data_IF_250732148157
#
_entry.id   IF_250732148157
#
_cell.length_a   1.000
_cell.length_b   1.000
_cell.length_c   1.000
_cell.angle_alpha   90.00
_cell.angle_beta   90.00
_cell.angle_gamma   90.00
#
_symmetry.space_group_name_H-M   'P 1'
#
loop_
_entity.id
_entity.type
_entity.pdbx_description
1 polymer ?
#
# COMPACT_ATOMS: atom_id res chain seq x y z
N UNK A 1 -17.61 17.85 -21.59
CA UNK A 1 -16.56 16.10 -21.81
C UNK A 1 -16.35 15.61 -20.45
N UNK A 2 -15.32 16.56 -19.23
CA UNK A 2 -15.20 15.76 -18.04
C UNK A 2 -16.28 15.27 -17.27
N UNK A 3 -17.46 15.62 -16.55
CA UNK A 3 -18.15 15.19 -15.94
C UNK A 3 -18.63 13.46 -16.75
N UNK A 4 -18.81 14.05 -17.77
CA UNK A 4 -19.54 12.69 -18.67
C UNK A 4 -18.28 11.20 -18.43
N UNK A 5 -17.31 11.49 -18.38
CA UNK A 5 -15.97 10.66 -18.65
C UNK A 5 -16.01 10.13 -17.11
N UNK A 6 -16.23 11.05 -16.23
CA UNK A 6 -16.36 10.75 -14.46
C UNK A 6 -17.68 9.92 -14.03
N UNK A 7 -18.57 10.24 -14.56
CA UNK A 7 -19.75 9.30 -14.68
C UNK A 7 -19.65 7.76 -15.21
N UNK A 8 -18.84 8.10 -15.95
CA UNK A 8 -18.73 6.71 -16.95
C UNK A 8 -17.48 5.91 -16.51
N UNK A 9 -17.03 6.16 -15.56
CA UNK A 9 -15.58 5.53 -14.80
C UNK A 9 -15.97 5.00 -13.25
N UNK A 10 -16.87 6.23 -12.51
CA UNK A 10 -17.49 6.05 -11.42
C UNK A 10 -17.87 4.78 -11.13
N UNK A 11 -19.26 4.50 -11.59
CA UNK A 11 -19.99 2.74 -11.52
C UNK A 11 -18.42 1.54 -11.69
N UNK A 12 -17.60 1.50 -12.62
CA UNK A 12 -16.50 0.69 -12.82
C UNK A 12 -15.57 0.84 -11.08
N UNK A 13 -14.97 2.11 -11.22
CA UNK A 13 -14.36 2.32 -10.00
C UNK A 13 -14.59 1.42 -8.29
N UNK A 14 -16.24 2.37 -8.54
CA UNK A 14 -16.98 1.74 -7.06
C UNK A 14 -17.39 0.32 -7.32
N UNK A 15 -17.36 -0.44 -8.46
CA UNK A 15 -17.52 -1.73 -8.31
C UNK A 15 -15.83 -2.91 -7.94
N UNK A 16 -15.16 -1.62 -8.64
CA UNK A 16 -14.21 -2.43 -8.18
C UNK A 16 -13.68 -2.24 -6.74
N UNK A 17 -13.99 -1.32 -6.37
CA UNK A 17 -13.50 -1.31 -4.34
C UNK A 17 -14.55 -1.70 -4.21
N UNK A 18 -15.84 -2.23 -4.36
CA UNK A 18 -16.75 -3.29 -3.56
C UNK A 18 -15.79 -4.49 -3.40
N UNK A 19 -15.34 -4.90 -4.84
CA UNK A 19 -14.39 -6.13 -4.73
C UNK A 19 -13.17 -6.43 -3.98
N UNK A 20 -12.11 -5.29 -4.22
CA UNK A 20 -11.06 -5.39 -3.51
C UNK A 20 -10.77 -5.39 -1.78
N UNK A 21 -12.32 -4.26 -1.73
CA UNK A 21 -12.57 -4.74 0.00
C UNK A 21 -12.90 -5.62 0.70
N UNK A 22 -13.66 -6.31 -0.33
CA UNK A 22 -14.20 -7.26 -0.22
C UNK A 22 -12.94 -8.52 -0.03
N UNK A 23 -12.27 -8.82 -1.06
CA UNK A 23 -10.88 -9.44 -1.28
C UNK A 23 -10.14 -9.17 0.44
N UNK A 24 -10.06 -7.88 0.36
CA UNK A 24 -9.08 -7.61 1.67
C UNK A 24 -9.37 -8.36 2.88
N UNK A 25 -10.84 -7.71 3.15
CA UNK A 25 -11.76 -7.79 4.51
C UNK A 25 -10.92 -9.44 5.14
N UNK A 26 -11.40 -10.46 3.53
CA UNK A 26 -10.82 -11.67 4.14
C UNK A 26 -9.26 -12.35 4.23
N UNK A 27 -8.66 -11.43 3.63
CA UNK A 27 -6.73 -11.16 4.29
C UNK A 27 -6.29 -11.17 5.30
N UNK A 28 -7.16 -9.77 6.03
CA UNK A 28 -7.02 -8.97 7.56
C UNK A 28 -8.21 -10.25 8.23
N UNK A 29 -9.10 -10.93 7.86
CA UNK A 29 -9.25 -12.01 8.97
C UNK A 29 -8.97 -12.81 9.29
N UNK A 30 -7.60 -13.41 7.94
CA UNK A 30 -6.83 -14.36 7.95
C UNK A 30 -5.97 -14.07 8.97
N UNK A 31 -5.32 -13.00 8.92
CA UNK A 31 -4.35 -12.26 9.70
C UNK A 31 -4.35 -12.34 10.85
N UNK A 32 -6.19 -11.78 11.69
CA UNK A 32 -6.56 -11.62 12.97
C UNK A 32 -6.52 -12.84 12.83
N UNK A 33 -6.87 -14.11 12.62
CA UNK A 33 -7.02 -15.65 13.15
C UNK A 33 -5.69 -16.05 13.48
N UNK A 34 -4.42 -15.39 13.06
CA UNK A 34 -3.02 -15.82 13.28
C UNK A 34 -2.66 -14.93 13.87
N UNK A 35 -2.94 -14.10 14.41
CA UNK A 35 -2.70 -13.17 15.33
C UNK A 35 -3.11 -13.59 16.77
N UNK A 36 -4.17 -13.92 16.71
CA UNK A 36 -4.76 -14.38 17.56
C UNK A 36 -4.67 -15.56 17.81
N UNK A 37 -4.22 -16.77 17.33
CA UNK A 37 -3.78 -17.96 17.55
C UNK A 37 -1.91 -17.28 18.29
N UNK A 38 -1.59 -16.89 17.92
CA UNK A 38 -0.02 -16.35 18.58
C UNK A 38 -0.35 -15.46 19.69
N UNK A 39 -1.17 -15.34 20.32
CA UNK A 39 -1.33 -14.72 21.27
C UNK A 39 -1.62 -15.48 22.37
N UNK A 40 -2.98 -16.38 21.98
CA UNK A 40 -2.85 -17.68 22.92
C UNK A 40 -1.68 -18.56 23.25
N UNK A 41 -0.61 -19.15 22.48
CA UNK A 41 0.41 -19.23 22.81
C UNK A 41 1.26 -18.58 23.41
N UNK A 42 1.73 -17.18 22.94
CA UNK A 42 2.28 -16.03 23.93
C UNK A 42 1.83 -16.17 25.51
N UNK A 43 0.53 -16.29 25.68
CA UNK A 43 -0.43 -16.11 27.10
C UNK A 43 -0.39 -17.82 27.58
N UNK A 44 -0.56 -18.59 26.79
CA UNK A 44 -0.32 -19.72 27.64
C UNK A 44 1.50 -20.48 28.25
N UNK A 45 2.41 -19.87 27.76
CA UNK A 45 3.85 -19.92 27.86
C UNK A 45 4.42 -18.73 28.93
N UNK A 46 3.72 -17.68 28.53
CA UNK A 46 4.04 -16.34 29.55
C UNK A 46 4.09 -16.16 30.86
N UNK A 47 2.74 -16.73 31.68
CA UNK A 47 2.85 -17.70 33.44
C UNK A 47 4.41 -17.62 33.34
N UNK A 48 5.05 -18.80 32.52
CA UNK A 48 6.45 -18.44 33.29
C UNK A 48 7.50 -17.94 32.73
N UNK A 49 7.91 -16.88 33.37
CA UNK A 49 8.63 -15.55 32.99
C UNK A 49 10.07 -16.49 32.65
N UNK A 50 10.30 -17.20 31.66
CA UNK A 50 11.77 -18.09 31.25
C UNK A 50 11.81 -17.37 30.18
N UNK A 51 12.99 -17.08 30.05
CA UNK A 51 13.66 -16.65 28.86
C UNK A 51 12.99 -17.09 27.41
N UNK A 52 12.87 -18.23 26.76
CA UNK A 52 12.70 -18.54 25.94
C UNK A 52 10.86 -18.18 25.62
N UNK A 53 10.27 -18.32 26.65
CA UNK A 53 8.68 -17.76 26.25
C UNK A 53 8.48 -15.97 25.81
N UNK A 54 9.71 -15.05 26.52
CA UNK A 54 9.67 -13.96 25.93
C UNK A 54 10.66 -13.83 24.29
N UNK A 55 11.90 -14.45 24.07
CA UNK A 55 12.28 -14.52 23.25
C UNK A 55 10.95 -14.95 22.28
N UNK A 56 10.67 -16.07 22.04
CA UNK A 56 9.48 -16.53 21.47
C UNK A 56 8.34 -15.83 20.85
N UNK A 57 7.84 -15.33 22.59
CA UNK A 57 6.74 -14.45 22.22
C UNK A 57 6.86 -13.08 21.19
N UNK A 58 7.98 -12.66 21.28
CA UNK A 58 9.10 -11.44 20.66
C UNK A 58 9.10 -11.65 19.25
N UNK A 59 9.33 -12.84 19.27
CA UNK A 59 9.98 -13.25 17.58
C UNK A 59 8.49 -13.50 16.55
N UNK A 60 7.39 -14.08 17.28
CA UNK A 60 6.46 -14.08 16.48
C UNK A 60 5.33 -12.92 16.48
N UNK A 61 5.55 -12.01 17.16
CA UNK A 61 5.47 -10.41 17.00
C UNK A 61 5.72 -10.19 16.00
N UNK A 62 7.61 -9.43 15.95
CA UNK A 62 7.97 -9.16 14.70
C UNK A 62 7.64 -9.92 13.65
N UNK A 63 7.81 -11.03 13.52
CA UNK A 63 7.13 -11.81 12.23
C UNK A 63 5.45 -11.64 11.61
N UNK A 64 4.76 -11.25 13.18
CA UNK A 64 2.93 -10.84 12.16
C UNK A 64 3.31 -9.54 11.82
N UNK A 65 4.26 -8.66 12.58
CA UNK A 65 4.35 -7.27 12.16
C UNK A 65 4.99 -6.84 10.79
N UNK A 66 5.84 -7.63 10.51
CA UNK A 66 6.57 -8.03 8.98
C UNK A 66 5.73 -8.45 8.13
N UNK A 67 5.14 -9.38 8.18
CA UNK A 67 3.95 -10.57 7.22
C UNK A 67 2.77 -9.22 6.99
N UNK A 68 2.30 -8.76 8.25
CA UNK A 68 1.00 -7.30 7.75
C UNK A 68 1.87 -6.56 7.09
N UNK A 69 2.96 -5.95 7.35
CA UNK A 69 3.87 -4.65 6.22
C UNK A 69 3.76 -5.14 4.68
N UNK A 70 4.07 -6.33 4.99
CA UNK A 70 4.70 -7.22 3.59
C UNK A 70 2.90 -7.55 2.66
N UNK A 71 2.08 -7.96 3.42
CA UNK A 71 0.44 -8.00 3.04
C UNK A 71 0.07 -6.61 2.81
N UNK A 72 0.28 -5.77 3.55
CA UNK A 72 -0.44 -4.01 3.46
C UNK A 72 0.38 -3.61 2.07
N UNK A 73 1.28 -3.34 1.84
CA UNK A 73 2.28 -3.08 0.97
C UNK A 73 1.70 -3.66 -0.74
N UNK A 74 1.40 -5.35 -0.56
CA UNK A 74 1.06 -6.03 -1.62
C UNK A 74 -0.25 -5.55 -1.99
N UNK A 75 -1.10 -5.36 -0.82
CA UNK A 75 -2.47 -5.10 -1.32
C UNK A 75 -2.68 -3.65 -1.80
N UNK A 76 -1.69 -2.68 -1.38
CA UNK A 76 -1.70 -1.51 -1.99
C UNK A 76 -1.28 -1.60 -2.96
N UNK A 77 -0.25 -2.31 -3.48
CA UNK A 77 0.07 -2.47 -5.14
C UNK A 77 -0.81 -2.79 -5.84
N UNK A 78 -1.65 -3.99 -5.31
CA UNK A 78 -2.41 -4.67 -6.24
C UNK A 78 -3.64 -3.88 -6.42
N UNK A 79 -4.17 -3.16 -5.56
CA UNK A 79 -5.58 -1.89 -5.73
C UNK A 79 -5.05 -1.10 -6.88
N UNK A 80 -3.95 -0.27 -7.11
CA UNK A 80 -3.33 0.53 -7.96
C UNK A 80 -2.84 -0.06 -9.29
N UNK A 81 -2.48 -1.23 -9.06
CA UNK A 81 -2.36 -2.14 -11.02
C UNK A 81 -3.20 -2.56 -11.24
N UNK A 82 -3.95 -2.51 -10.17
CA UNK A 82 -5.65 -3.19 -10.64
C UNK A 82 -6.68 -1.63 -11.13
N UNK A 83 -6.72 -0.63 -10.89
CA UNK A 83 -7.63 0.78 -11.20
C UNK A 83 -6.84 1.04 -12.41
N UNK A 84 -5.24 0.61 -12.52
CA UNK A 84 -5.16 1.28 -13.78
C UNK A 84 -5.42 0.15 -15.01
N UNK A 85 -5.00 -1.01 -14.64
CA UNK A 85 -5.49 -1.75 -15.67
C UNK A 85 -7.37 -1.62 -15.81
N UNK A 86 -7.77 -1.49 -14.89
CA UNK A 86 -9.57 -1.39 -15.30
C UNK A 86 -9.49 0.49 -16.25
N UNK A 87 -8.78 1.41 -16.07
CA UNK A 87 -9.15 2.65 -16.12
C UNK A 87 -8.67 2.30 -18.11
N UNK A 88 -6.78 2.01 -17.93
CA UNK A 88 -6.50 2.22 -19.38
C UNK A 88 -7.16 1.32 -20.72
N UNK A 89 -7.40 -0.32 -19.67
CA UNK A 89 -8.41 -1.04 -20.97
C UNK A 89 -9.63 -1.07 -21.03
N UNK A 90 -10.02 -0.34 -19.98
CA UNK A 90 -11.85 -0.03 -19.83
C UNK A 90 -12.33 -1.37 -19.93
N UNK A 91 -11.51 -2.23 -19.06
CA UNK A 91 -12.36 -3.80 -18.56
C UNK A 91 -13.13 -3.71 -17.45
N UNK A 92 -14.30 -4.41 -17.24
CA UNK A 92 -15.08 -4.75 -16.05
C UNK A 92 -14.32 -4.88 -14.67
N UNK A 93 -14.71 -4.31 -13.44
CA UNK A 93 -14.04 -5.06 -12.09
C UNK A 93 -13.79 -6.26 -11.51
N UNK A 94 -14.39 -6.88 -11.93
CA UNK A 94 -13.97 -8.71 -11.56
C UNK A 94 -12.65 -8.89 -12.65
N UNK A 95 -12.24 -8.49 -14.29
CA UNK A 95 -11.31 -8.65 -15.01
C UNK A 95 -10.14 -7.93 -14.14
N UNK A 96 -10.51 -6.55 -13.88
CA UNK A 96 -9.63 -5.74 -13.12
C UNK A 96 -8.88 -6.70 -12.23
N UNK A 97 -10.14 -6.86 -11.57
CA UNK A 97 -9.05 -7.43 -10.18
C UNK A 97 -7.89 -8.66 -10.17
N UNK A 98 -8.86 -9.94 -11.24
CA UNK A 98 -8.01 -11.26 -11.41
C UNK A 98 -6.64 -10.50 -12.25
N UNK A 99 -6.37 -9.64 -13.28
CA UNK A 99 -5.17 -8.44 -13.62
C UNK A 99 -4.02 -8.26 -13.01
N UNK A 100 -4.76 -7.15 -12.00
CA UNK A 100 -4.03 -7.14 -10.82
C UNK A 100 -3.01 -7.85 -10.10
N UNK A 101 -4.00 -9.19 -10.10
CA UNK A 101 -3.46 -10.52 -8.59
C UNK A 101 -2.33 -10.89 -9.83
N UNK A 102 -2.76 -11.33 -10.87
CA UNK A 102 -1.70 -12.10 -12.13
C UNK A 102 -0.95 -11.18 -12.18
N UNK A 103 -0.77 -10.05 -12.50
CA UNK A 103 0.13 -9.25 -12.60
C UNK A 103 1.02 -9.03 -11.33
N UNK A 104 0.91 -8.42 -10.25
CA UNK A 104 1.49 -9.10 -8.89
C UNK A 104 2.23 -10.40 -8.98
N UNK A 105 1.13 -11.80 -8.92
CA UNK A 105 1.72 -13.24 -9.19
C UNK A 105 3.29 -13.39 -10.72
N UNK A 106 2.91 -12.63 -11.53
CA UNK A 106 3.88 -13.12 -12.77
C UNK A 106 5.30 -11.93 -13.09
N UNK A 107 4.79 -10.99 -12.15
CA UNK A 107 5.82 -10.01 -12.33
C UNK A 107 6.43 -9.46 -11.32
N UNK A 108 6.84 -10.64 -10.35
CA UNK A 108 7.33 -10.04 -8.58
C UNK A 108 8.38 -8.72 -8.82
N UNK A 109 8.95 -8.37 -9.55
CA UNK A 109 9.15 -6.58 -10.12
C UNK A 109 8.47 -5.49 -9.91
N UNK A 110 7.01 -5.57 -10.26
CA UNK A 110 6.32 -5.08 -10.21
C UNK A 110 5.65 -4.47 -8.21
N UNK A 111 5.76 -5.72 -7.81
CA UNK A 111 5.85 -5.23 -5.90
C UNK A 111 6.77 -4.70 -5.70
N UNK A 112 7.89 -5.20 -6.18
CA UNK A 112 9.32 -4.77 -5.41
C UNK A 112 9.26 -3.01 -6.08
N UNK A 113 8.83 -3.02 -7.01
CA UNK A 113 9.17 -0.90 -7.58
C UNK A 113 8.13 -0.37 -7.20
N UNK A 114 6.86 -0.95 -6.57
CA UNK A 114 6.00 -0.27 -5.72
C UNK A 114 6.44 -0.20 -4.09
N UNK A 115 7.18 -1.14 -3.81
CA UNK A 115 7.42 -1.15 -2.30
C UNK A 115 8.43 -0.30 -2.16
N UNK A 116 9.90 0.04 -3.40
CA UNK A 116 10.48 0.82 -3.40
C UNK A 116 9.71 2.53 -3.32
N UNK A 117 8.65 2.87 -3.88
CA UNK A 117 8.09 4.07 -4.08
C UNK A 117 7.16 4.30 -2.90
N UNK A 118 6.68 3.23 -1.96
CA UNK A 118 6.50 3.26 -1.21
C UNK A 118 7.75 4.05 0.29
N UNK A 119 8.62 2.87 -0.16
CA UNK A 119 9.87 3.34 1.24
C UNK A 119 10.38 4.42 1.16
N UNK A 120 10.38 5.47 -0.01
CA UNK A 120 10.98 6.43 -0.53
C UNK A 120 9.88 7.34 -0.31
N UNK A 121 8.67 7.52 -0.31
CA UNK A 121 7.43 8.16 0.16
C UNK A 121 7.56 8.53 1.96
N UNK A 122 7.76 7.23 2.68
CA UNK A 122 7.79 7.20 4.10
C UNK A 122 8.99 7.68 4.83
N UNK A 123 10.07 7.97 3.68
CA UNK A 123 11.50 8.06 4.08
C UNK A 123 11.05 9.78 4.44
N UNK A 124 11.17 10.10 3.25
CA UNK A 124 10.53 11.78 2.83
C UNK A 124 9.39 12.35 3.70
N UNK A 125 8.35 11.58 3.97
CA UNK A 125 7.66 12.40 5.53
C UNK A 125 8.41 11.72 6.77
N UNK A 126 9.26 11.01 7.15
CA UNK A 126 9.68 10.95 8.30
C UNK A 126 10.61 12.08 8.57
N UNK A 127 11.38 12.62 7.22
CA UNK A 127 12.39 13.41 7.24
C UNK A 127 11.55 15.05 7.37
N UNK A 128 10.27 14.90 6.59
CA UNK A 128 9.10 16.16 7.12
C UNK A 128 9.15 16.43 8.26
N UNK A 129 8.27 15.23 9.25
CA UNK A 129 8.18 15.14 10.66
C UNK A 129 9.75 15.78 11.72
N UNK A 130 10.56 15.02 11.16
CA UNK A 130 11.91 15.24 11.92
C UNK A 130 12.12 16.78 11.96
N UNK A 131 11.75 17.65 10.89
CA UNK A 131 11.89 19.45 10.59
C UNK A 131 10.75 19.97 11.23
N UNK A 132 9.51 19.69 10.96
CA UNK A 132 8.35 20.33 11.43
C UNK A 132 8.37 20.15 13.28
N UNK A 133 8.34 18.71 13.44
CA UNK A 133 8.47 18.24 14.70
C UNK A 133 8.57 19.23 16.21
N UNK A 134 10.61 19.63 16.52
CA UNK A 134 11.24 20.57 16.70
C UNK A 134 10.80 22.06 17.04
N UNK A 135 9.72 22.36 15.44
CA UNK A 135 9.23 23.55 15.72
C UNK A 135 8.17 23.97 16.74
N UNK A 136 7.19 22.61 16.52
CA UNK A 136 5.66 22.67 17.58
C UNK A 136 5.92 22.17 19.01
N UNK A 137 7.05 22.41 19.61
CA UNK A 137 7.74 22.46 20.99
C UNK A 137 7.98 23.29 21.36
N UNK A 138 7.49 24.82 21.00
CA UNK A 138 8.11 25.99 21.10
C UNK A 138 6.55 26.31 21.27
N UNK A 139 6.30 26.39 22.84
CA UNK A 139 4.94 27.56 22.93
C UNK A 139 4.72 28.66 22.84
N UNK A 140 3.43 28.62 22.09
CA UNK A 140 2.75 29.99 21.48
C UNK A 140 3.31 30.89 19.95
N UNK A 141 4.75 30.50 19.94
CA UNK A 141 5.24 30.69 18.70
C UNK A 141 5.50 29.48 17.75
N UNK A 142 5.56 28.53 18.16
CA UNK A 142 5.71 27.24 17.61
C UNK A 142 4.61 27.00 16.72
N UNK A 143 3.64 27.06 17.43
CA UNK A 143 1.88 26.95 16.24
C UNK A 143 2.09 28.17 14.88
N UNK A 144 2.53 29.44 15.09
CA UNK A 144 2.43 30.05 14.17
C UNK A 144 3.65 30.12 13.12
N UNK A 145 4.80 29.53 13.70
CA UNK A 145 5.72 29.10 12.80
C UNK A 145 5.39 27.81 11.72
N UNK A 146 4.93 26.74 12.62
CA UNK A 146 4.99 25.02 12.41
C UNK A 146 3.75 25.57 10.78
N UNK A 147 2.67 26.34 11.19
CA UNK A 147 1.81 26.61 10.56
C UNK A 147 1.93 26.69 8.75
N UNK A 148 2.99 27.38 8.08
CA UNK A 148 3.19 27.85 6.45
C UNK A 148 4.15 26.05 6.67
N UNK A 149 4.63 25.63 7.08
CA UNK A 149 5.58 24.37 7.50
C UNK A 149 4.45 22.99 7.01
N UNK A 150 3.37 23.01 7.84
CA UNK A 150 2.34 21.95 7.61
C UNK A 150 2.11 21.99 6.69
N UNK A 151 1.50 23.47 5.81
CA UNK A 151 1.40 23.79 4.19
C UNK A 151 1.95 23.13 3.76
N UNK A 152 3.37 23.62 3.35
CA UNK A 152 4.48 23.34 2.66
C UNK A 152 4.24 21.63 2.68
N UNK A 153 4.57 20.86 3.69
CA UNK A 153 4.68 19.38 3.89
C UNK A 153 3.60 18.99 3.10
N UNK A 154 2.13 18.95 3.17
CA UNK A 154 0.90 18.49 2.64
C UNK A 154 1.41 18.73 0.93
N UNK A 155 1.67 20.09 0.86
CA UNK A 155 1.49 20.24 -1.31
C UNK A 155 2.71 19.15 -1.68
N UNK A 156 4.20 18.97 -0.73
CA UNK A 156 5.03 17.98 -0.96
C UNK A 156 4.43 16.32 -0.81
N UNK A 157 3.69 16.17 0.36
CA UNK A 157 2.67 15.11 0.34
C UNK A 157 1.87 14.93 -0.93
N UNK A 158 1.13 15.50 -1.14
CA UNK A 158 0.67 15.73 -2.36
C UNK A 158 1.22 15.05 -3.74
N UNK A 159 2.42 16.05 -3.95
CA UNK A 159 3.11 15.93 -5.22
C UNK A 159 3.41 14.49 -5.22
N UNK A 160 4.56 14.46 -3.85
CA UNK A 160 4.58 12.60 -4.14
C UNK A 160 3.61 11.70 -4.59
N UNK A 161 2.43 11.98 -4.13
CA UNK A 161 1.32 10.58 -4.60
C UNK A 161 1.03 10.86 -5.93
N UNK A 162 1.02 11.89 -6.80
CA UNK A 162 1.28 11.83 -8.51
C UNK A 162 2.23 11.57 -8.55
N UNK A 163 3.68 11.90 -8.34
CA UNK A 163 4.48 11.20 -8.71
C UNK A 163 4.47 9.33 -8.43
N UNK A 164 4.24 9.10 -7.20
CA UNK A 164 3.95 7.37 -7.26
C UNK A 164 2.76 6.69 -7.85
N UNK A 165 1.89 7.79 -8.53
CA UNK A 165 0.85 7.30 -9.46
C UNK A 165 0.81 6.84 -10.85
N UNK A 166 2.13 8.43 -11.36
CA UNK A 166 2.53 8.21 -12.62
C UNK A 166 3.76 7.49 -12.75
N UNK A 167 4.40 7.55 -11.89
CA UNK A 167 5.49 6.21 -12.00
C UNK A 167 5.05 4.76 -12.22
N UNK A 168 4.06 4.39 -11.28
CA UNK A 168 3.45 3.21 -11.25
C UNK A 168 2.14 3.32 -12.90
N UNK A 169 1.79 3.59 -13.16
CA UNK A 169 1.57 4.19 -14.54
C UNK A 169 2.32 3.42 -15.58
N UNK A 170 3.17 4.46 -15.85
CA UNK A 170 4.18 4.26 -16.92
C UNK A 170 5.32 2.64 -16.50
N UNK A 171 5.19 2.03 -15.53
CA UNK A 171 5.41 0.97 -15.22
C UNK A 171 4.74 -0.17 -15.92
N UNK A 172 3.15 0.07 -15.35
CA UNK A 172 2.19 -0.92 -15.93
C UNK A 172 2.55 -0.93 -17.29
N UNK A 173 2.33 0.18 -17.99
CA UNK A 173 2.55 0.31 -19.89
C UNK A 173 3.73 -0.49 -20.28
N UNK A 174 4.87 -0.26 -19.69
CA UNK A 174 5.86 -0.70 -19.95
C UNK A 174 6.20 -2.28 -20.27
N UNK A 175 5.09 -3.01 -18.61
CA UNK A 175 5.52 -4.57 -18.91
C UNK A 175 4.11 -4.73 -19.70
N UNK A 176 2.94 -4.09 -20.04
CA UNK A 176 2.42 -4.27 -20.98
C UNK A 176 3.00 -4.55 -22.13
N UNK A 177 3.44 -3.42 -22.95
CA UNK A 177 3.92 -3.45 -24.10
C UNK A 177 5.20 -4.55 -24.08
N UNK A 178 5.99 -4.56 -23.13
CA UNK A 178 7.03 -5.74 -23.45
C UNK A 178 6.11 -7.27 -23.27
N UNK A 179 5.19 -7.47 -23.25
CA UNK A 179 4.33 -8.78 -23.12
C UNK A 179 3.82 -8.89 -24.79
N UNK A 180 3.29 -7.67 -25.01
CA UNK A 180 2.63 -7.87 -26.60
C UNK A 180 3.92 -8.03 -27.50
N UNK A 181 4.96 -7.32 -27.51
CA UNK A 181 6.24 -7.88 -28.39
C UNK A 181 6.47 -8.88 -28.11
N UNK A 182 6.70 -10.04 -27.00
CA UNK A 182 7.02 -11.33 -27.06
C UNK A 182 5.81 -12.24 -27.74
N UNK A 183 4.68 -12.06 -27.61
CA UNK A 183 3.94 -12.62 -28.16
C UNK A 183 3.54 -12.63 -29.40
N UNK A 184 4.27 -11.83 -30.04
CA UNK A 184 4.39 -11.50 -31.78
C UNK A 184 5.40 -12.04 -32.38
N UNK A 185 6.90 -12.61 -31.26
CA UNK A 185 7.80 -12.98 -31.87
C UNK A 185 7.73 -14.72 -31.59
N UNK A 186 6.35 -14.92 -31.14
CA UNK A 186 6.64 -16.50 -30.58
C UNK A 186 5.20 -17.00 -31.77
#
# INVERSE_FOLDING_TARGET
SFFQEGKKLFFPIAGFAIVASAGLVVVFFILGVFGGYGSSIISAYGEKETFIAVLTGTFFALLLIVCSLVIAIGALAFVFYSVIALVVERIGPLKAFKKGFALIKEEPKAFIFYAILILGYMSANFLLVLLVYPLSLIPVIGPIISFPFHLASYVLQSYLWIVIISSVLVFYVWINARKEAVAESA
#
